data_IF_106223134092
#
_entry.id   IF_106223134092
#
_cell.length_a   1.000
_cell.length_b   1.000
_cell.length_c   1.000
_cell.angle_alpha   90.00
_cell.angle_beta   90.00
_cell.angle_gamma   90.00
#
_symmetry.space_group_name_H-M   'P 1'
#
loop_
_entity.id
_entity.type
_entity.pdbx_description
1 polymer ?
#
# COMPACT_ATOMS: atom_id res chain seq x y z
N UNK A 1 -6.37 -3.44 -28.00
CA UNK A 1 -5.47 -3.97 -28.17
C UNK A 1 -4.77 -4.82 -27.10
N UNK A 2 -4.35 -3.89 -25.83
CA UNK A 2 -3.45 -4.31 -24.57
C UNK A 2 -5.07 -5.16 -24.02
N UNK A 3 -5.95 -4.98 -23.88
CA UNK A 3 -7.10 -5.87 -23.18
C UNK A 3 -7.45 -7.32 -23.77
N UNK A 4 -7.69 -7.06 -25.42
CA UNK A 4 -8.24 -8.05 -26.48
C UNK A 4 -6.66 -9.23 -26.12
N UNK A 5 -5.88 -8.63 -26.06
CA UNK A 5 -4.37 -9.72 -25.88
C UNK A 5 -4.77 -9.94 -24.93
N UNK A 6 -4.58 -9.68 -23.52
CA UNK A 6 -4.48 -9.91 -22.35
C UNK A 6 -6.23 -10.93 -22.50
N UNK A 7 -7.44 -10.63 -22.99
CA UNK A 7 -7.97 -11.73 -22.97
C UNK A 7 -7.55 -13.08 -23.43
N UNK A 8 -7.28 -12.99 -24.78
CA UNK A 8 -6.28 -14.19 -25.30
C UNK A 8 -5.66 -15.18 -24.83
N UNK A 9 -4.67 -14.59 -23.75
CA UNK A 9 -3.66 -15.06 -22.65
C UNK A 9 -4.56 -15.42 -21.91
N UNK A 10 -5.59 -15.32 -21.34
CA UNK A 10 -6.00 -15.46 -19.94
C UNK A 10 -7.06 -16.45 -20.55
N UNK A 11 -7.53 -16.80 -21.46
CA UNK A 11 -8.89 -17.87 -21.67
C UNK A 11 -10.07 -16.93 -22.03
N UNK A 12 -9.79 -16.08 -22.27
CA UNK A 12 -11.28 -14.81 -22.26
C UNK A 12 -11.65 -14.03 -21.30
N UNK A 13 -12.59 -13.14 -21.98
CA UNK A 13 -12.35 -12.07 -20.35
C UNK A 13 -13.23 -12.33 -19.45
N UNK A 14 -13.85 -13.53 -19.03
CA UNK A 14 -14.33 -13.55 -17.86
C UNK A 14 -13.41 -14.25 -16.82
N UNK A 15 -12.39 -14.97 -17.60
CA UNK A 15 -11.11 -15.33 -16.68
C UNK A 15 -10.36 -14.10 -16.96
N UNK A 16 -10.13 -13.47 -17.41
CA UNK A 16 -9.57 -12.21 -17.35
C UNK A 16 -10.34 -11.57 -16.20
N UNK A 17 -11.33 -11.30 -16.12
CA UNK A 17 -11.81 -10.18 -14.94
C UNK A 17 -11.96 -11.09 -13.94
N UNK A 18 -11.72 -12.36 -13.58
CA UNK A 18 -11.39 -13.03 -12.32
C UNK A 18 -10.02 -12.90 -11.48
N UNK A 19 -9.42 -12.44 -12.64
CA UNK A 19 -7.62 -12.48 -12.42
C UNK A 19 -7.54 -11.25 -11.56
N UNK A 20 -8.55 -10.04 -11.91
CA UNK A 20 -8.83 -8.71 -11.64
C UNK A 20 -8.74 -8.37 -9.92
N UNK A 21 -8.07 -7.69 -9.48
CA UNK A 21 -7.82 -7.39 -8.14
C UNK A 21 -9.38 -6.34 -8.10
N UNK A 22 -9.95 -6.72 -7.00
CA UNK A 22 -11.69 -5.96 -7.00
C UNK A 22 -11.07 -4.93 -5.61
N UNK A 23 -11.60 -3.58 -6.75
CA UNK A 23 -11.44 -2.18 -5.60
C UNK A 23 -12.50 -1.84 -4.90
N UNK A 24 -12.49 -1.32 -4.37
CA UNK A 24 -13.59 -0.61 -3.14
C UNK A 24 -13.83 0.51 -3.57
N UNK A 25 -14.79 0.77 -3.25
CA UNK A 25 -15.97 2.08 -3.30
C UNK A 25 -15.09 3.37 -2.47
N UNK A 26 -15.06 4.40 -2.87
CA UNK A 26 -14.71 5.65 -2.12
C UNK A 26 -15.48 5.86 -0.77
N UNK A 27 -16.96 5.22 -0.65
CA UNK A 27 -17.23 5.01 0.37
C UNK A 27 -17.18 4.34 1.45
N UNK A 28 -16.93 2.74 0.74
CA UNK A 28 -16.06 1.93 1.82
C UNK A 28 -14.94 2.00 2.47
N UNK A 29 -14.15 2.97 0.97
CA UNK A 29 -12.31 3.44 1.49
C UNK A 29 -12.55 4.61 2.91
N UNK A 30 -13.16 5.47 2.86
CA UNK A 30 -13.44 6.45 3.79
C UNK A 30 -14.20 5.55 5.17
N UNK A 31 -14.83 4.50 4.92
CA UNK A 31 -15.29 4.44 6.85
C UNK A 31 -14.44 3.14 7.07
N UNK A 32 -13.34 3.24 6.30
CA UNK A 32 -12.36 1.71 6.91
C UNK A 32 -11.40 2.92 8.08
N UNK A 33 -11.38 1.87 8.96
CA UNK A 33 -10.76 2.75 10.29
C UNK A 33 -9.44 2.83 10.02
N UNK A 34 -8.78 3.70 10.73
CA UNK A 34 -6.96 4.09 10.68
C UNK A 34 -6.33 2.97 11.43
N UNK A 35 -7.02 2.06 11.95
CA UNK A 35 -6.49 0.42 12.79
C UNK A 35 -5.98 -0.56 11.46
N UNK A 36 -7.19 -0.29 10.49
CA UNK A 36 -6.74 -0.75 9.28
C UNK A 36 -5.75 -0.99 8.22
N UNK A 37 -5.89 0.39 7.94
CA UNK A 37 -4.66 1.08 7.76
C UNK A 37 -3.40 0.59 7.54
N UNK A 38 -2.87 1.16 9.73
CA UNK A 38 -1.88 0.87 10.38
C UNK A 38 -1.66 -0.82 9.78
N UNK A 39 -2.18 -1.68 10.35
CA UNK A 39 -2.27 -3.18 10.02
C UNK A 39 -1.56 -3.11 8.74
N UNK A 40 -2.01 -2.91 7.22
CA UNK A 40 -1.91 -3.36 6.43
C UNK A 40 -0.86 -2.96 5.78
N UNK A 41 -0.30 -1.71 6.11
CA UNK A 41 0.89 -0.95 6.17
C UNK A 41 2.26 -1.92 6.64
N UNK A 42 1.80 -2.34 7.90
CA UNK A 42 2.27 -3.16 8.53
C UNK A 42 2.84 -4.53 7.80
N UNK A 43 1.51 -4.90 7.65
CA UNK A 43 1.98 -6.50 6.99
C UNK A 43 2.69 -6.11 5.98
N UNK A 44 2.53 -5.61 5.03
CA UNK A 44 3.63 -5.48 3.86
C UNK A 44 4.48 -4.39 3.96
N UNK A 45 5.50 -3.98 5.24
CA UNK A 45 6.78 -3.88 5.46
C UNK A 45 7.28 -5.22 5.98
N UNK A 46 6.68 -5.79 6.73
CA UNK A 46 7.23 -7.19 7.41
C UNK A 46 7.21 -8.34 5.88
N UNK A 47 5.88 -8.17 4.99
CA UNK A 47 6.11 -9.05 3.73
C UNK A 47 7.63 -8.70 2.94
N UNK A 48 7.58 -7.39 3.04
CA UNK A 48 8.80 -6.96 2.40
C UNK A 48 10.28 -7.70 3.18
N UNK A 49 10.84 -8.79 2.46
CA UNK A 49 12.06 -9.37 2.76
C UNK A 49 11.82 -10.20 3.32
N UNK A 50 10.46 -11.20 4.03
CA UNK A 50 10.36 -12.22 4.49
C UNK A 50 9.03 -12.98 3.74
N UNK A 51 9.41 -14.35 3.72
CA UNK A 51 8.43 -15.29 3.32
C UNK A 51 6.65 -14.60 3.19
N UNK A 52 5.90 -14.84 2.34
CA UNK A 52 4.91 -14.08 2.77
C UNK A 52 3.69 -15.06 3.75
N UNK A 53 3.76 -16.26 3.22
CA UNK A 53 3.03 -17.06 4.25
C UNK A 53 3.56 -16.92 5.33
N UNK A 54 4.98 -16.77 5.74
CA UNK A 54 5.37 -16.97 6.88
C UNK A 54 4.67 -15.69 8.33
N UNK A 55 4.57 -14.46 7.37
CA UNK A 55 3.93 -13.30 8.05
C UNK A 55 2.21 -13.26 7.91
N UNK A 56 1.41 -14.07 7.04
CA UNK A 56 0.19 -14.57 7.44
C UNK A 56 -0.09 -15.06 8.23
N UNK A 57 0.82 -16.55 8.34
CA UNK A 57 0.67 -16.97 9.23
C UNK A 57 0.22 -16.64 11.11
N UNK A 58 1.29 -15.61 11.17
CA UNK A 58 1.43 -15.10 12.32
C UNK A 58 1.24 -13.56 12.02
N UNK A 59 0.02 -13.87 11.46
CA UNK A 59 -1.22 -12.15 11.69
C UNK A 59 -2.11 -12.25 12.79
N UNK A 60 -2.89 -13.30 13.27
CA UNK A 60 -3.44 -13.11 14.12
C UNK A 60 -2.64 -12.44 15.84
N UNK A 61 -1.20 -13.13 15.77
CA UNK A 61 -0.42 -12.82 16.88
C UNK A 61 0.03 -11.46 16.68
N UNK A 62 -0.19 -10.82 15.46
CA UNK A 62 0.23 -9.33 15.11
C UNK A 62 -0.89 -8.51 15.59
N UNK A 63 -2.32 -8.93 15.48
CA UNK A 63 -3.27 -8.46 15.65
C UNK A 63 -3.19 -8.33 17.36
N UNK A 64 -3.17 -9.18 17.94
CA UNK A 64 -3.46 -9.35 19.68
C UNK A 64 -1.78 -8.48 20.24
N UNK A 65 -0.73 -8.57 19.65
CA UNK A 65 0.03 -7.89 20.07
C UNK A 65 0.28 -6.21 20.17
N UNK A 66 -0.36 -5.63 18.44
CA UNK A 66 -0.16 -4.65 18.86
C UNK A 66 -1.92 -4.15 19.02
N UNK A 67 -2.88 -4.60 19.78
CA UNK A 67 -4.01 -3.97 19.97
C UNK A 67 -4.81 -4.13 19.12
N UNK A 68 -5.20 -4.65 17.79
CA UNK A 68 -5.70 -4.57 16.57
C UNK A 68 -4.98 -3.71 15.85
N UNK A 69 -4.04 -2.58 16.26
CA UNK A 69 -3.40 -1.42 16.06
C UNK A 69 -4.35 -0.54 15.96
N UNK A 70 -4.66 -0.63 17.01
CA UNK A 70 -5.51 0.70 18.16
C UNK A 70 -4.08 1.93 17.75
N UNK A 71 -4.47 3.12 16.87
CA UNK A 71 -3.61 3.95 17.15
C UNK A 71 -3.12 4.94 18.17
N UNK A 72 -4.54 4.82 18.88
CA UNK A 72 -3.75 5.65 19.98
C UNK A 72 -3.35 5.31 21.10
N UNK A 73 -3.65 4.49 21.27
CA UNK A 73 -3.07 2.97 22.34
C UNK A 73 -1.36 3.22 21.77
N UNK A 74 -1.63 2.90 20.49
CA UNK A 74 0.03 2.69 20.19
C UNK A 74 1.14 3.86 20.26
N UNK A 75 0.31 5.50 19.96
CA UNK A 75 0.81 6.14 20.30
C UNK A 75 1.37 6.65 21.98
N UNK A 76 0.49 6.15 22.61
CA UNK A 76 0.84 5.66 23.94
C UNK A 76 1.72 4.76 24.74
N UNK A 77 2.04 3.83 23.72
CA UNK A 77 3.25 2.76 24.22
C UNK A 77 4.54 3.57 24.41
N UNK A 78 4.63 3.39 25.67
CA UNK A 78 6.43 3.91 25.91
C UNK A 78 7.57 2.70 25.33
N UNK A 79 8.55 3.44 25.08
CA UNK A 79 9.90 2.52 24.27
C UNK A 79 10.00 1.04 24.79
N UNK A 80 10.46 1.00 26.10
CA UNK A 80 10.70 -0.25 26.75
C UNK A 80 9.16 -1.44 26.28
N UNK A 81 8.21 -0.88 26.22
CA UNK A 81 7.24 -1.98 26.06
C UNK A 81 7.51 -2.20 24.30
N UNK A 82 7.93 -0.91 23.44
CA UNK A 82 7.91 -1.81 21.82
C UNK A 82 9.33 -2.52 22.03
N UNK A 83 10.38 -2.15 22.66
CA UNK A 83 11.67 -3.12 23.08
C UNK A 83 10.88 -4.48 23.20
N UNK A 84 10.02 -4.62 23.96
CA UNK A 84 9.76 -5.88 24.53
C UNK A 84 8.74 -6.19 23.57
N UNK A 85 8.07 -5.81 23.21
CA UNK A 85 7.00 -6.41 21.82
C UNK A 85 8.29 -6.63 20.49
N UNK A 86 8.90 -6.33 20.45
CA UNK A 86 9.68 -6.47 18.83
C UNK A 86 10.76 -7.92 19.68
N UNK A 87 10.85 -8.26 21.29
CA UNK A 87 11.12 -9.75 21.04
C UNK A 87 10.41 -10.72 21.40
N UNK A 88 9.53 -10.70 20.97
CA UNK A 88 7.91 -11.49 21.60
C UNK A 88 7.78 -12.23 19.89
N UNK A 89 8.35 -13.56 21.04
CA UNK A 89 8.45 -14.55 19.86
C UNK A 89 6.91 -15.28 19.08
N UNK A 90 6.17 -14.92 19.67
CA UNK A 90 4.38 -14.69 19.03
C UNK A 90 4.49 -13.90 17.54
N UNK A 91 5.25 -12.80 17.60
CA UNK A 91 5.40 -12.28 15.95
C UNK A 91 6.79 -12.68 15.55
N UNK A 92 7.27 -11.91 14.34
CA UNK A 92 8.52 -11.89 13.55
C UNK A 92 9.46 -10.75 14.24
N UNK A 93 10.64 -11.65 15.31
CA UNK A 93 11.19 -10.68 15.79
C UNK A 93 12.62 -9.64 15.16
N UNK A 94 11.77 -8.44 14.44
CA UNK A 94 12.38 -7.25 14.19
C UNK A 94 12.41 -6.06 14.19
N UNK A 95 13.09 -5.74 15.39
CA UNK A 95 13.22 -4.67 15.89
C UNK A 95 12.93 -3.31 15.20
N UNK A 96 13.88 -3.36 13.74
CA UNK A 96 13.94 -2.03 13.07
C UNK A 96 12.02 -2.44 11.99
N UNK A 97 11.56 -3.34 12.03
CA UNK A 97 10.36 -3.38 11.27
C UNK A 97 9.33 -2.82 12.39
N UNK A 98 9.14 -3.52 13.57
CA UNK A 98 8.44 -3.35 14.58
C UNK A 98 8.49 -2.13 15.09
N UNK A 99 9.66 -1.04 15.23
CA UNK A 99 9.57 0.50 15.70
C UNK A 99 8.55 0.97 14.64
N UNK A 100 8.56 0.53 12.92
CA UNK A 100 7.60 0.84 11.85
C UNK A 100 6.29 1.07 12.54
N UNK A 101 5.55 0.23 13.40
CA UNK A 101 4.20 0.42 13.93
C UNK A 101 4.00 1.41 14.20
N UNK A 102 4.57 2.04 15.23
CA UNK A 102 4.17 3.02 15.68
C UNK A 102 4.59 4.85 14.92
N UNK A 103 5.81 4.62 14.57
CA UNK A 103 6.12 5.38 13.40
C UNK A 103 4.95 5.82 12.16
N UNK A 104 4.57 4.83 11.61
CA UNK A 104 3.28 4.56 11.16
C UNK A 104 2.23 5.44 12.06
N UNK A 105 1.73 4.96 12.70
CA UNK A 105 0.64 5.17 13.75
C UNK A 105 0.62 6.49 14.24
N UNK A 106 2.21 7.26 14.67
CA UNK A 106 2.03 8.67 14.21
C UNK A 106 1.97 9.82 13.00
N UNK A 107 2.13 9.50 11.43
CA UNK A 107 1.84 9.64 10.08
C UNK A 107 0.31 9.66 10.15
N UNK A 108 -0.01 8.40 10.32
CA UNK A 108 -1.81 8.55 10.56
C UNK A 108 -2.24 9.67 11.07
N UNK A 109 -1.90 9.84 12.74
CA UNK A 109 -2.59 10.73 13.58
C UNK A 109 -2.48 12.37 12.69
N UNK A 110 -1.05 12.19 12.74
CA UNK A 110 -0.64 13.63 12.01
C UNK A 110 -1.58 14.11 11.14
N UNK A 111 -1.53 13.40 10.14
CA UNK A 111 -2.12 13.74 8.86
C UNK A 111 -4.00 13.92 9.12
N UNK A 112 -4.25 12.75 10.19
CA UNK A 112 -5.84 13.18 10.33
C UNK A 112 -6.13 14.45 11.76
N UNK A 113 -5.12 14.74 12.45
CA UNK A 113 -4.69 16.43 12.64
C UNK A 113 -5.21 17.36 11.68
N UNK A 114 -4.00 16.76 11.06
CA UNK A 114 -3.92 18.18 10.26
C UNK A 114 -4.72 18.52 9.14
N UNK A 115 -5.50 17.46 8.19
CA UNK A 115 -6.56 17.35 7.30
C UNK A 115 -8.05 17.76 7.95
N UNK A 116 -7.97 17.85 9.46
CA UNK A 116 -9.24 17.27 10.60
C UNK A 116 -10.19 16.66 9.59
N UNK A 117 -9.89 15.23 9.29
CA UNK A 117 -10.68 13.99 8.71
C UNK A 117 -10.05 12.68 8.97
N UNK A 118 -10.59 11.48 8.74
CA UNK A 118 -9.79 10.50 9.02
C UNK A 118 -9.28 9.92 8.05
N UNK A 119 -8.05 9.31 8.03
CA UNK A 119 -6.96 8.48 7.38
C UNK A 119 -7.75 7.90 5.90
N UNK A 120 -8.87 7.35 6.09
CA UNK A 120 -9.61 6.39 4.88
C UNK A 120 -10.17 8.14 4.79
N UNK A 121 -10.54 8.75 4.72
CA UNK A 121 -11.01 9.88 4.08
C UNK A 121 -10.19 10.76 3.42
N UNK A 122 -9.17 11.46 3.67
CA UNK A 122 -7.68 11.33 3.04
C UNK A 122 -7.46 10.95 2.08
N UNK A 123 -7.21 9.44 2.13
CA UNK A 123 -7.01 8.15 1.22
C UNK A 123 -7.95 8.15 -0.18
N UNK A 124 -9.56 8.26 0.14
CA UNK A 124 -10.48 8.59 -1.01
C UNK A 124 -10.58 9.37 -1.38
N UNK A 125 -10.24 10.66 -0.56
CA UNK A 125 -10.24 11.58 -1.20
C UNK A 125 -9.47 11.94 -2.58
N UNK A 126 -8.05 11.09 -2.71
CA UNK A 126 -7.30 11.29 -3.00
C UNK A 126 -7.63 11.73 -4.85
N UNK A 127 -7.09 12.31 -5.50
CA UNK A 127 -7.53 11.92 -6.93
C UNK A 127 -6.82 10.98 -7.56
N UNK A 128 -8.01 9.89 -8.03
CA UNK A 128 -7.36 9.23 -9.02
C UNK A 128 -6.28 9.36 -10.07
N UNK A 129 -6.30 10.48 -10.62
CA UNK A 129 -5.43 10.69 -11.78
C UNK A 129 -3.80 11.06 -11.20
N UNK A 130 -3.64 11.07 -9.54
CA UNK A 130 -2.52 11.44 -8.79
C UNK A 130 -2.03 10.19 -7.93
N UNK A 131 -2.14 9.14 -8.31
CA UNK A 131 -1.65 7.93 -7.48
C UNK A 131 -0.38 7.65 -6.85
N UNK A 132 0.47 8.31 -7.93
CA UNK A 132 1.98 8.85 -7.34
C UNK A 132 2.05 9.66 -6.69
N UNK A 133 1.36 10.70 -6.33
CA UNK A 133 1.24 12.20 -5.35
C UNK A 133 1.01 11.20 -3.92
N UNK A 134 0.15 10.23 -3.78
CA UNK A 134 -0.37 9.55 -2.54
C UNK A 134 1.25 8.11 -2.21
N UNK A 135 1.69 7.86 -3.15
CA UNK A 135 2.94 7.45 -3.06
C UNK A 135 3.73 7.64 -2.53
N UNK A 136 3.98 9.09 -2.80
CA UNK A 136 5.43 9.77 -2.60
C UNK A 136 4.94 10.87 -1.46
N UNK A 137 4.08 11.21 -0.55
CA UNK A 137 3.29 11.01 0.50
C UNK A 137 3.47 10.24 1.88
N UNK A 138 2.88 8.80 1.09
CA UNK A 138 3.52 7.60 2.29
C UNK A 138 4.88 7.58 1.95
N UNK A 139 5.61 7.88 1.34
CA UNK A 139 6.79 7.63 1.26
C UNK A 139 7.70 8.45 2.37
N UNK A 140 7.16 9.99 2.01
CA UNK A 140 7.53 11.00 2.27
C UNK A 140 7.57 11.20 4.18
N UNK A 141 6.41 10.44 4.54
CA UNK A 141 5.73 10.67 6.14
C UNK A 141 6.02 9.33 6.58
N UNK A 142 5.90 8.35 5.80
CA UNK A 142 5.35 7.02 6.93
C UNK A 142 7.26 6.46 6.71
N UNK A 143 7.13 5.30 7.62
CA UNK A 143 7.76 4.79 8.10
C UNK A 143 8.26 3.41 6.89
N UNK A 144 9.27 3.07 6.01
CA UNK A 144 9.45 1.89 5.18
C UNK A 144 7.86 1.74 4.22
N UNK A 145 7.34 3.00 3.97
CA UNK A 145 6.33 2.66 2.59
C UNK A 145 6.56 3.38 1.62
N UNK A 146 8.23 3.62 1.34
CA UNK A 146 8.51 3.43 0.38
C UNK A 146 8.31 2.66 -1.07
N UNK A 147 8.53 3.15 -2.36
CA UNK A 147 9.09 1.48 -3.52
C UNK A 147 7.59 1.05 -3.79
N UNK A 148 7.57 0.00 -3.64
CA UNK A 148 5.87 -1.10 -3.99
C UNK A 148 5.39 -0.80 -2.40
N UNK A 149 5.99 -0.92 -1.01
CA UNK A 149 5.49 -1.34 -0.04
C UNK A 149 4.16 -0.73 0.03
N UNK A 150 3.80 0.78 -0.11
CA UNK A 150 2.64 1.61 0.06
C UNK A 150 1.69 1.21 -1.16
N UNK A 151 2.21 0.85 -2.79
CA UNK A 151 1.38 1.15 -3.43
C UNK A 151 0.76 -0.37 -3.03
N UNK A 152 1.42 -1.32 -2.84
CA UNK A 152 0.50 -2.83 -3.00
C UNK A 152 -0.19 -2.90 -0.89
N UNK A 153 0.66 -1.80 -0.25
CA UNK A 153 -0.83 -1.74 1.20
C UNK A 153 -1.79 -1.09 0.37
N UNK A 154 -2.24 -0.23 -0.21
CA UNK A 154 -2.95 0.27 -0.75
C UNK A 154 -4.25 -0.34 -1.58
N UNK A 155 -3.31 -1.14 -2.38
CA UNK A 155 -4.17 -1.93 -3.30
C UNK A 155 -4.59 -2.97 -2.62
N UNK A 156 -4.29 -3.52 -1.68
CA UNK A 156 -5.23 -4.47 -0.68
C UNK A 156 -5.98 -4.10 -0.39
N UNK A 157 -5.92 -3.29 0.15
CA UNK A 157 -7.07 -2.37 0.89
C UNK A 157 -8.21 -2.24 0.00
N UNK A 158 -8.35 -2.12 -1.24
CA UNK A 158 -8.84 -1.95 -1.93
C UNK A 158 -9.33 -0.45 -3.24
N UNK A 159 -7.80 0.32 -2.75
CA UNK A 159 -7.54 1.35 -3.32
C UNK A 159 -7.51 1.05 -5.39
N UNK A 160 -7.99 1.90 -5.84
CA UNK A 160 -7.72 2.15 -7.25
C UNK A 160 -6.16 2.70 -7.62
N UNK A 161 -5.27 1.38 -7.65
CA UNK A 161 -4.39 2.25 -8.28
C UNK A 161 -3.17 1.14 -8.52
N UNK A 162 -2.18 1.32 -9.80
CA UNK A 162 -1.29 0.82 -10.41
C UNK A 162 -0.35 -0.11 -9.46
N UNK A 163 0.15 -0.68 -9.75
CA UNK A 163 1.59 -1.11 -9.88
C UNK A 163 2.96 -0.88 -10.03
N UNK A 164 4.24 -0.74 -10.05
CA UNK A 164 5.19 -0.57 -10.99
C UNK A 164 6.42 -1.89 -9.98
N UNK A 165 5.84 -3.04 -10.57
CA UNK A 165 6.68 -4.24 -10.32
C UNK A 165 7.41 -4.14 -11.43
N UNK A 166 8.51 -5.80 -11.81
CA UNK A 166 9.17 -5.62 -12.39
C UNK A 166 8.34 -6.10 -14.12
N UNK A 167 7.94 -6.91 -14.05
CA UNK A 167 6.99 -6.58 -15.42
C UNK A 167 6.04 -5.71 -15.98
N UNK A 168 5.89 -4.99 -15.43
CA UNK A 168 5.15 -3.58 -15.31
C UNK A 168 5.95 -2.34 -15.80
N UNK A 169 7.64 -2.39 -15.65
CA UNK A 169 8.56 -1.97 -15.37
C UNK A 169 9.44 -2.15 -17.10
N UNK A 170 9.08 -3.43 -17.32
CA UNK A 170 9.90 -4.20 -18.24
C UNK A 170 8.74 -3.68 -19.47
N UNK A 171 7.33 -4.11 -19.36
CA UNK A 171 6.57 -3.35 -20.16
C UNK A 171 6.51 -1.89 -20.91
N UNK A 172 6.68 -1.17 -19.70
CA UNK A 172 6.90 0.48 -20.15
C UNK A 172 7.91 1.10 -20.53
N UNK A 173 9.22 0.23 -20.49
CA UNK A 173 10.61 0.25 -20.91
C UNK A 173 10.55 0.10 -22.83
N UNK A 174 9.84 -1.21 -22.81
CA UNK A 174 9.54 -1.72 -24.24
C UNK A 174 8.75 -0.61 -25.24
N UNK A 175 7.84 0.31 -24.88
CA UNK A 175 6.83 0.94 -25.46
C UNK A 175 7.44 2.12 -25.19
N UNK A 176 8.71 2.54 -24.37
CA UNK A 176 9.32 3.86 -24.74
C UNK A 176 8.62 4.75 -24.28
N UNK A 177 7.63 4.35 -22.85
CA UNK A 177 7.53 5.07 -22.25
C UNK A 177 7.96 5.54 -20.86
N UNK A 178 9.13 4.91 -20.50
CA UNK A 178 10.15 5.00 -19.58
C UNK A 178 11.45 4.68 -19.92
N UNK A 179 11.90 6.16 -19.88
CA UNK A 179 13.24 6.24 -20.27
C UNK A 179 14.71 5.84 -19.22
N UNK A 180 13.89 6.10 -17.88
CA UNK A 180 14.69 6.42 -16.87
C UNK A 180 14.35 5.02 -15.87
N UNK A 181 15.60 5.06 -14.83
CA UNK A 181 15.13 4.50 -13.83
C UNK A 181 13.97 4.54 -12.95
N UNK A 182 13.38 3.77 -12.59
CA UNK A 182 11.26 3.50 -12.60
C UNK A 182 10.75 4.57 -11.50
N UNK A 183 11.93 4.62 -10.33
CA UNK A 183 12.11 5.76 -9.38
C UNK A 183 12.19 6.85 -9.25
N UNK A 184 12.43 7.07 -10.58
CA UNK A 184 12.53 8.49 -10.85
C UNK A 184 11.27 9.51 -10.51
N UNK A 185 11.51 10.90 -10.19
CA UNK A 185 10.20 11.56 -10.38
C UNK A 185 9.75 11.44 -12.11
N UNK A 186 10.43 11.81 -13.05
CA UNK A 186 10.45 11.71 -14.28
C UNK A 186 9.40 10.58 -15.08
N UNK A 187 10.18 9.44 -14.74
CA UNK A 187 9.37 7.64 -14.54
C UNK A 187 8.34 7.22 -13.82
N UNK A 188 8.04 8.02 -12.63
CA UNK A 188 6.52 7.95 -12.08
C UNK A 188 5.56 8.81 -12.53
N UNK A 189 5.72 10.14 -12.98
CA UNK A 189 5.43 10.53 -13.63
C UNK A 189 4.78 10.51 -15.17
N UNK A 190 5.61 9.81 -15.97
CA UNK A 190 6.00 9.30 -17.34
C UNK A 190 4.55 8.27 -17.11
N UNK A 191 4.85 7.19 -16.11
CA UNK A 191 3.74 6.03 -15.79
C UNK A 191 2.18 6.29 -15.57
N UNK A 192 2.37 7.75 -14.45
CA UNK A 192 0.83 8.13 -13.94
C UNK A 192 0.29 8.70 -15.11
N UNK A 193 0.74 9.47 -16.58
CA UNK A 193 0.26 9.92 -17.35
C UNK A 193 0.17 8.42 -18.59
N UNK A 194 0.72 7.75 -18.59
CA UNK A 194 0.23 6.63 -19.23
C UNK A 194 -0.69 5.69 -19.14
N UNK A 195 -0.86 5.81 -17.74
CA UNK A 195 -2.21 4.83 -16.41
C UNK A 195 -3.10 5.67 -16.84
N UNK A 196 -3.60 6.93 -16.35
CA UNK A 196 -4.52 7.83 -16.66
C UNK A 196 -5.02 7.95 -17.99
N UNK A 197 -4.23 8.05 -19.14
CA UNK A 197 -4.87 7.74 -20.61
C UNK A 197 -5.38 6.35 -20.64
N UNK A 198 -5.04 5.26 -20.59
CA UNK A 198 -5.64 4.82 -20.36
C UNK A 198 -6.70 4.15 -19.64
N UNK A 199 -6.84 4.55 -18.48
CA UNK A 199 -8.44 4.60 -18.02
C UNK A 199 -9.44 5.54 -18.74
N UNK A 200 -8.72 6.17 -19.83
CA UNK A 200 -9.69 7.48 -19.87
C UNK A 200 -10.34 6.50 -21.41
N UNK A 201 -9.03 5.55 -21.94
CA UNK A 201 -10.04 4.98 -23.08
C UNK A 201 -10.52 3.89 -23.15
N UNK A 202 -10.38 3.00 -21.77
CA UNK A 202 -11.30 1.60 -20.91
C UNK A 202 -12.62 2.32 -20.73
N UNK A 203 -12.90 3.20 -19.73
CA UNK A 203 -14.05 3.76 -19.01
C UNK A 203 -13.94 3.53 -17.68
#
# INVERSE_FOLDING_TARGET
>A
YLYDHACERKGGEKALKALLPKTKSKAHLKKLGSDRYLAEFTRKIFQSGFVWRVVDKKWPQFEEVFWEFDVERLLMMPDDMLERKAKDPAIIRNFSKVKTVRENAMMIDDTERREQQSFGECVAAWPNDDMIGLWLYLKKHGSRLGGNTGPFALRTLGVDTFLLTQDVEGFLRSHDIVDSGITSQRALKAAQTYFNDLREQSG
#
